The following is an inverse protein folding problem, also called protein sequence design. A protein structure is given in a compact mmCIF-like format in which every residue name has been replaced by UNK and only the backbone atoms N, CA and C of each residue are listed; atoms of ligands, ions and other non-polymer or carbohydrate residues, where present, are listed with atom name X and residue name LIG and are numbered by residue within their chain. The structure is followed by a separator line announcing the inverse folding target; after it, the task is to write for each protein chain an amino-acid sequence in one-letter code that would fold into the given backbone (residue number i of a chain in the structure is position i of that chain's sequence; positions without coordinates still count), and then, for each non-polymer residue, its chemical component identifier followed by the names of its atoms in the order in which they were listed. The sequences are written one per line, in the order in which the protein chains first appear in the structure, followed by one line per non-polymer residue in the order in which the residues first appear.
data_IF_702151339758
#
_entry.id   IF_702151339758
#
_cell.length_a   1.000
_cell.length_b   1.000
_cell.length_c   1.000
_cell.angle_alpha   90.00
_cell.angle_beta   90.00
_cell.angle_gamma   90.00
#
_symmetry.space_group_name_H-M   'P 1'
#
loop_
_entity.id
_entity.type
_entity.pdbx_description
1 polymer ?
#
# COMPACT_ATOMS: atom_id res chain seq x y z
N UNK A 1 -9.40 10.96 -5.11
CA UNK A 1 -8.12 10.94 -5.45
C UNK A 1 -8.16 10.95 -3.91
N UNK A 2 -6.99 10.45 -3.24
CA UNK A 2 -6.53 10.35 -1.88
C UNK A 2 -5.32 10.69 -1.71
N UNK A 3 -4.68 11.14 -0.71
CA UNK A 3 -2.73 11.69 -0.85
C UNK A 3 -2.29 10.50 0.09
N UNK A 4 -1.00 10.55 0.24
CA UNK A 4 -0.14 9.94 0.90
C UNK A 4 1.12 10.91 1.51
N UNK A 5 1.08 10.93 2.44
CA UNK A 5 2.55 11.84 2.90
C UNK A 5 3.81 10.84 3.44
N UNK A 6 5.11 10.94 3.21
CA UNK A 6 6.10 10.26 3.17
C UNK A 6 7.23 10.94 4.15
N UNK A 7 8.00 10.32 5.13
CA UNK A 7 8.73 10.25 6.00
C UNK A 7 9.90 9.64 5.54
N UNK A 8 10.88 10.33 4.36
CA UNK A 8 11.71 9.28 4.12
C UNK A 8 11.30 7.75 3.50
N UNK A 9 11.69 6.49 4.00
CA UNK A 9 10.88 5.81 3.37
C UNK A 9 9.63 4.64 4.25
N UNK A 10 9.12 5.40 5.70
CA UNK A 10 8.02 5.31 5.78
C UNK A 10 6.62 6.27 5.32
N UNK A 11 5.60 5.81 5.86
CA UNK A 11 4.27 6.26 5.32
C UNK A 11 4.00 7.52 7.07
N UNK A 12 4.00 8.40 6.55
CA UNK A 12 3.70 9.25 7.77
C UNK A 12 2.00 9.83 8.26
N UNK A 13 1.53 10.36 6.79
CA UNK A 13 0.27 10.16 6.26
C UNK A 13 -0.84 10.09 4.98
N UNK A 14 -1.94 9.19 5.45
CA UNK A 14 -2.54 8.65 3.98
C UNK A 14 -4.05 8.79 4.75
N UNK A 15 -4.92 8.97 3.44
CA UNK A 15 -6.44 8.58 3.65
C UNK A 15 -6.53 7.22 2.61
N UNK A 16 -5.54 6.74 2.18
CA UNK A 16 -6.12 5.82 0.69
C UNK A 16 -6.68 4.38 1.70
N UNK A 17 -6.81 4.67 2.41
CA UNK A 17 -7.48 3.49 3.49
C UNK A 17 -9.56 3.19 3.46
N UNK A 18 -9.49 4.42 3.37
CA UNK A 18 -10.54 5.45 3.29
C UNK A 18 -11.63 5.42 1.68
N UNK A 19 -10.45 5.33 1.14
CA UNK A 19 -10.65 5.64 -0.73
C UNK A 19 -11.78 4.16 -1.21
N UNK A 20 -12.42 4.86 -2.17
CA UNK A 20 -13.26 3.60 -2.47
C UNK A 20 -12.12 2.46 -3.54
N UNK A 21 -11.31 2.88 -3.88
CA UNK A 21 -10.19 1.73 -4.37
C UNK A 21 -10.13 0.98 -3.23
N UNK A 22 -9.19 1.28 -2.51
CA UNK A 22 -9.00 0.39 -1.03
C UNK A 22 -10.23 -0.05 -0.84
N UNK A 23 -11.87 0.02 -0.61
CA UNK A 23 -13.14 -0.63 -0.71
C UNK A 23 -13.33 -1.72 -1.29
N UNK A 24 -12.63 -1.13 -2.59
CA UNK A 24 -13.05 -2.35 -3.24
C UNK A 24 -11.84 -3.48 -3.73
N UNK A 25 -10.76 -3.30 -2.89
CA UNK A 25 -10.05 -4.32 -2.62
C UNK A 25 -8.80 -3.85 -3.65
N UNK A 26 -8.57 -2.69 -4.55
CA UNK A 26 -7.48 -2.58 -5.23
C UNK A 26 -6.14 -2.03 -4.20
N UNK A 27 -5.20 -2.80 -4.58
CA UNK A 27 -3.96 -2.23 -4.23
C UNK A 27 -3.46 -0.80 -4.77
N UNK A 28 -2.19 -0.08 -4.04
CA UNK A 28 -1.77 1.03 -4.58
C UNK A 28 -0.24 0.80 -4.55
N UNK A 29 0.43 0.70 -5.77
CA UNK A 29 1.72 0.83 -5.71
C UNK A 29 2.62 2.07 -6.41
N UNK A 30 3.62 2.87 -5.14
CA UNK A 30 4.23 4.00 -5.64
C UNK A 30 5.78 3.60 -5.51
N UNK A 31 6.40 4.34 -6.15
CA UNK A 31 8.16 4.66 -5.95
C UNK A 31 8.21 5.97 -5.82
N UNK A 32 8.85 6.57 -4.17
CA UNK A 32 9.53 7.62 -4.14
C UNK A 32 10.25 7.78 -2.96
N UNK A 33 10.72 8.34 -2.44
CA UNK A 33 11.55 8.70 -1.39
C UNK A 33 12.76 7.40 -0.71
N UNK A 34 13.01 6.96 -2.16
CA UNK A 34 14.16 5.72 -2.28
C UNK A 34 13.57 4.36 -1.67
N UNK A 35 12.29 4.22 -2.23
CA UNK A 35 11.51 2.90 -1.58
C UNK A 35 10.23 3.01 -2.50
N UNK A 36 9.87 1.37 -3.04
CA UNK A 36 8.52 0.63 -3.77
C UNK A 36 7.95 0.69 -2.33
N UNK A 37 6.40 1.08 -2.74
CA UNK A 37 5.53 0.70 -1.56
C UNK A 37 4.39 0.63 -1.85
N UNK A 38 4.36 -0.83 -1.77
CA UNK A 38 2.75 -1.57 -2.24
C UNK A 38 1.44 -1.42 -0.49
N UNK A 39 0.40 -0.45 -0.69
CA UNK A 39 -0.56 -0.35 0.29
C UNK A 39 -1.54 -1.62 -0.34
N UNK A 40 -2.02 -2.31 1.03
CA UNK A 40 -2.51 -3.85 0.86
C UNK A 40 -3.72 -3.75 1.47
N UNK A 41 -5.03 -3.27 1.11
CA UNK A 41 -6.38 -2.98 1.99
C UNK A 41 -6.40 -4.33 2.40
N UNK A 42 -7.76 -3.74 3.67
CA UNK A 42 -7.80 -5.27 4.38
C UNK A 42 -8.41 -6.26 3.62
N UNK A 43 -9.16 -5.99 2.57
CA UNK A 43 -10.13 -6.52 1.87
C UNK A 43 -8.69 -7.74 0.79
N UNK A 44 -7.60 -7.52 0.87
CA UNK A 44 -6.63 -7.65 -0.31
C UNK A 44 -5.24 -8.43 0.98
N UNK A 45 -5.79 -8.45 2.08
CA UNK A 45 -4.77 -9.02 3.36
C UNK A 45 -4.70 -10.54 2.94
N UNK A 46 -4.86 -11.63 2.52
CA UNK A 46 -4.74 -12.71 1.66
C UNK A 46 -3.56 -12.51 0.77
N UNK A 47 -3.37 -11.53 0.00
CA UNK A 47 -2.15 -11.93 -0.58
C UNK A 47 -1.12 -11.37 -0.03
N UNK A 48 -0.45 -10.66 1.27
CA UNK A 48 -0.17 -10.77 1.99
C UNK A 48 0.63 -12.49 2.54
N UNK A 49 -0.30 -13.35 2.63
CA UNK A 49 0.41 -14.69 2.62
C UNK A 49 1.00 -15.11 1.51
N UNK A 50 0.72 -14.98 0.28
CA UNK A 50 1.55 -15.33 -0.96
C UNK A 50 2.80 -14.36 -1.02
N UNK A 51 3.14 -13.25 -0.75
CA UNK A 51 4.21 -12.46 -0.61
C UNK A 51 5.35 -13.16 0.13
N UNK A 52 4.54 -13.60 1.36
CA UNK A 52 5.88 -14.17 2.52
C UNK A 52 6.63 -14.90 1.82
N UNK A 53 6.26 -16.06 1.16
CA UNK A 53 7.03 -17.24 0.28
C UNK A 53 7.88 -16.63 -0.85
N UNK A 54 7.82 -15.36 -1.23
CA UNK A 54 8.31 -14.83 -2.24
C UNK A 54 10.17 -14.85 -2.03
N UNK A 55 11.00 -15.72 -2.52
CA UNK A 55 12.21 -15.64 -3.23
C UNK A 55 12.87 -14.61 -4.00
N UNK A 56 13.60 -14.07 -3.75
CA UNK A 56 14.40 -12.88 -4.92
C UNK A 56 15.80 -13.52 -5.50
#
# INVERSE_FOLDING_TARGET
MFFIENEGQAVARTDYWQSVQAQAGYVYLSWNAGAARLLVPDAAKHLLREMRGAEY
#
